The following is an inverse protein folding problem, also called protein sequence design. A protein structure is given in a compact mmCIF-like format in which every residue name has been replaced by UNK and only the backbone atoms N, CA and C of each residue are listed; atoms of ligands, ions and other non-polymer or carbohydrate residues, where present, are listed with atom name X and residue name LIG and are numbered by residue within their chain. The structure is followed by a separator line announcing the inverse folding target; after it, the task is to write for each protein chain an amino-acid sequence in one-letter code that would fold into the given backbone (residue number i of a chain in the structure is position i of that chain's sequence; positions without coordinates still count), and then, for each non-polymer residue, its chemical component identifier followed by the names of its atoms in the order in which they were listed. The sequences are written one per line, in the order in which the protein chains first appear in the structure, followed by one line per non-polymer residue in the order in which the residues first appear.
data_IF_385107737951
#
_entry.id   IF_385107737951
#
_cell.length_a   1.000
_cell.length_b   1.000
_cell.length_c   1.000
_cell.angle_alpha   90.00
_cell.angle_beta   90.00
_cell.angle_gamma   90.00
#
_symmetry.space_group_name_H-M   'P 1'
#
loop_
_entity.id
_entity.type
_entity.pdbx_description
1 polymer ?
#
# COMPACT_ATOMS: atom_id res chain seq x y z
N UNK A 1 -13.32 5.90 9.18
CA UNK A 1 -12.40 4.70 8.99
C UNK A 1 -12.00 4.90 7.55
N UNK A 2 -10.63 5.63 7.29
CA UNK A 2 -10.32 6.22 5.95
C UNK A 2 -9.36 4.94 5.54
N UNK A 3 -8.31 4.69 6.49
CA UNK A 3 -7.71 3.54 6.06
C UNK A 3 -7.90 2.69 5.90
N UNK A 4 -9.22 1.88 6.50
CA UNK A 4 -9.94 0.63 6.62
C UNK A 4 -10.17 0.66 5.31
N UNK A 5 -11.18 1.60 4.36
CA UNK A 5 -11.97 1.63 3.44
C UNK A 5 -10.46 1.73 1.81
N UNK A 6 -8.89 2.29 2.52
CA UNK A 6 -8.83 1.91 1.99
C UNK A 6 -8.03 0.25 1.71
N UNK A 7 -7.42 0.06 2.63
CA UNK A 7 -7.16 -1.27 2.79
C UNK A 7 -8.28 -2.20 2.20
N UNK A 8 -9.18 -2.12 2.57
CA UNK A 8 -10.33 -2.92 1.83
C UNK A 8 -10.26 -3.12 0.14
N UNK A 9 -9.74 -1.65 -0.23
CA UNK A 9 -9.48 -1.98 -1.61
C UNK A 9 -8.76 -2.65 -2.07
N UNK A 10 -7.44 -3.22 -1.65
CA UNK A 10 -6.42 -3.90 -1.96
C UNK A 10 -6.72 -4.78 -1.28
N UNK A 11 -7.88 -5.95 -0.73
CA UNK A 11 -8.41 -7.02 -0.73
C UNK A 11 -9.14 -7.33 -2.10
N UNK A 12 -9.76 -6.58 -2.58
CA UNK A 12 -10.48 -6.73 -3.46
C UNK A 12 -9.24 -6.72 -5.08
N UNK A 13 -8.38 -6.48 -4.92
CA UNK A 13 -7.26 -6.31 -5.95
C UNK A 13 -6.44 -7.92 -5.77
N UNK A 14 -6.71 -8.04 -4.78
CA UNK A 14 -5.92 -9.71 -4.01
C UNK A 14 -5.12 -10.02 -5.51
N UNK A 15 -4.06 -10.30 -5.07
CA UNK A 15 -3.17 -11.06 -6.57
C UNK A 15 -2.89 -10.51 -7.57
N UNK A 16 -3.58 -9.20 -8.35
CA UNK A 16 -3.52 -8.54 -8.55
C UNK A 16 -2.32 -7.56 -8.83
N UNK A 17 -1.10 -8.05 -9.18
CA UNK A 17 0.37 -7.52 -9.19
C UNK A 17 0.39 -6.57 -10.45
N UNK A 18 -0.05 -6.77 -11.29
CA UNK A 18 0.38 -6.16 -13.12
C UNK A 18 -0.62 -4.77 -12.82
N UNK A 19 -2.13 -4.80 -12.40
CA UNK A 19 -2.74 -4.03 -12.72
C UNK A 19 -3.65 -3.48 -11.53
N UNK A 20 -3.49 -3.72 -9.89
CA UNK A 20 -4.02 -3.95 -8.82
C UNK A 20 -3.09 -2.13 -7.98
N UNK A 21 -1.35 -1.86 -8.90
CA UNK A 21 -0.60 -1.16 -8.56
C UNK A 21 -1.20 0.66 -9.00
N UNK A 22 -1.62 0.33 -10.24
CA UNK A 22 -2.57 1.68 -10.54
C UNK A 22 -2.99 2.11 -10.07
N UNK A 23 -4.50 1.43 -9.43
CA UNK A 23 -5.19 2.14 -8.60
C UNK A 23 -4.87 2.95 -7.38
N UNK A 24 -4.00 1.94 -6.48
CA UNK A 24 -4.17 1.90 -5.18
C UNK A 24 -2.57 3.20 -5.46
N UNK A 25 -1.24 3.43 -6.41
CA UNK A 25 -0.85 4.71 -6.53
C UNK A 25 -1.46 5.92 -6.37
N UNK A 26 -2.59 5.99 -7.23
CA UNK A 26 -4.04 7.36 -7.21
C UNK A 26 -4.05 7.46 -5.77
N UNK A 27 -4.03 6.75 -4.92
CA UNK A 27 -4.53 6.71 -3.35
C UNK A 27 -3.11 7.90 -2.38
N UNK A 28 -1.86 7.34 -3.46
CA UNK A 28 -0.63 7.55 -2.34
C UNK A 28 -0.50 8.81 -2.79
N UNK A 29 -1.29 9.69 -3.79
CA UNK A 29 -0.90 11.15 -3.71
C UNK A 29 -1.96 11.97 -3.21
N UNK A 30 -2.87 11.48 -2.26
CA UNK A 30 -4.21 12.38 -1.89
C UNK A 30 -3.40 13.03 -0.84
N UNK A 31 -3.67 13.99 -0.10
CA UNK A 31 -3.32 14.63 0.66
C UNK A 31 -3.62 14.13 2.03
N UNK A 32 -4.29 13.08 2.33
CA UNK A 32 -4.92 12.66 3.73
C UNK A 32 -3.90 11.44 4.41
N UNK A 33 -3.19 11.28 5.27
CA UNK A 33 -2.55 10.42 5.51
C UNK A 33 -3.01 9.35 5.89
N UNK A 34 -4.45 9.09 6.55
CA UNK A 34 -5.06 7.63 6.71
C UNK A 34 -5.04 6.64 5.30
N UNK A 35 -5.61 7.88 4.27
CA UNK A 35 -5.79 7.13 2.97
C UNK A 35 -4.43 6.59 2.01
N UNK A 36 -3.19 7.33 2.05
CA UNK A 36 -1.89 7.11 1.53
C UNK A 36 -1.60 5.62 2.84
N UNK A 37 -1.83 5.40 4.24
CA UNK A 37 -0.87 4.58 5.34
C UNK A 37 -2.32 3.40 4.65
N UNK A 38 -3.50 3.43 4.69
CA UNK A 38 -4.38 2.45 4.07
C UNK A 38 -3.80 1.71 2.49
N UNK A 39 -3.62 2.61 1.61
CA UNK A 39 -2.92 2.13 0.48
C UNK A 39 -1.75 1.62 0.16
N UNK A 40 -0.70 1.51 1.51
CA UNK A 40 0.43 1.39 1.25
C UNK A 40 0.01 -0.19 2.44
N UNK A 41 -1.03 -0.21 3.06
CA UNK A 41 -1.29 -1.50 3.76
C UNK A 41 -2.31 -2.44 2.08
N UNK A 42 -2.39 -1.89 2.05
CA UNK A 42 -3.22 -2.44 0.46
C UNK A 42 -2.48 -3.13 -0.79
N UNK A 43 -1.02 -1.91 -0.51
CA UNK A 43 -0.10 -2.91 -1.54
C UNK A 43 0.39 -3.85 -1.01
N UNK A 44 0.73 -4.39 0.29
CA UNK A 44 1.46 -5.18 0.72
C UNK A 44 0.41 -6.75 0.77
N UNK A 45 -0.83 -6.32 1.17
CA UNK A 45 -1.99 -6.94 0.78
C UNK A 45 -2.00 -7.59 -0.73
N UNK A 46 -2.05 -6.66 -1.34
CA UNK A 46 -2.19 -7.12 -3.20
C UNK A 46 -0.38 -7.73 -3.43
N UNK A 47 0.64 -7.85 -3.23
CA UNK A 47 1.64 -8.50 -3.24
C UNK A 47 1.81 -9.86 -2.26
N UNK A 48 0.49 -9.93 -1.48
CA UNK A 48 0.75 -11.51 -0.86
C UNK A 48 0.58 -12.53 -1.08
N UNK A 49 2.19 -13.32 -1.74
CA UNK A 49 1.92 -14.72 -1.88
C UNK A 49 2.32 -14.64 -3.41
N UNK A 50 2.68 -13.34 -3.81
CA UNK A 50 3.03 -13.34 -5.32
C UNK A 50 5.13 -12.62 -4.86
N UNK A 51 5.91 -14.01 -5.35
CA UNK A 51 7.35 -12.94 -5.51
C UNK A 51 7.51 -12.76 -6.77
N UNK A 52 7.71 -11.44 -6.76
CA UNK A 52 7.88 -11.08 -7.95
C UNK A 52 9.60 -10.60 -7.67
N UNK A 53 10.64 -10.77 -8.77
CA UNK A 53 11.86 -10.20 -8.93
C UNK A 53 12.21 -8.58 -8.88
N UNK A 54 10.93 -8.33 -9.13
CA UNK A 54 10.99 -6.84 -9.50
C UNK A 54 10.40 -5.82 -8.54
N UNK A 55 10.18 -6.16 -7.64
CA UNK A 55 9.05 -5.76 -6.70
C UNK A 55 8.88 -4.17 -6.60
N UNK A 56 7.79 -3.26 -7.27
CA UNK A 56 8.14 -2.30 -7.30
C UNK A 56 7.30 -1.65 -5.80
N UNK A 57 6.94 -2.46 -5.23
CA UNK A 57 5.63 -2.41 -4.18
C UNK A 57 6.59 -1.92 -2.74
N UNK A 58 7.66 -3.11 -2.98
CA UNK A 58 8.66 -2.74 -1.93
C UNK A 58 9.48 -1.43 -1.80
N UNK A 59 9.92 -1.20 -3.54
CA UNK A 59 10.59 -0.20 -3.34
C UNK A 59 9.69 1.16 -2.50
N UNK A 60 8.60 0.88 -3.05
CA UNK A 60 7.74 2.25 -2.41
C UNK A 60 7.64 2.01 -0.88
N UNK A 61 7.17 1.27 -0.33
CA UNK A 61 7.04 0.48 0.94
C UNK A 61 8.32 0.56 1.71
N UNK A 62 9.53 0.86 1.23
CA UNK A 62 10.82 1.26 1.94
C UNK A 62 11.06 2.49 2.17
N UNK A 63 10.52 3.14 0.73
CA UNK A 63 10.55 4.75 0.73
C UNK A 63 9.57 5.40 2.10
N UNK A 64 8.62 5.24 2.11
CA UNK A 64 7.98 5.27 3.50
C UNK A 64 8.42 4.39 5.05
N UNK A 65 9.17 4.05 5.51
CA UNK A 65 9.01 3.32 6.40
C UNK A 65 9.78 4.24 7.05
N UNK A 66 10.82 5.22 6.66
CA UNK A 66 11.26 6.33 7.33
C UNK A 66 10.74 7.50 7.36
N UNK A 67 9.54 7.84 7.03
CA UNK A 67 8.26 8.76 7.67
C UNK A 67 8.15 9.11 8.73
N UNK A 68 8.21 10.52 9.15
CA UNK A 68 7.66 11.09 10.70
C UNK A 68 6.31 10.46 10.85
N UNK A 69 5.67 10.19 9.55
CA UNK A 69 4.27 9.86 10.29
C UNK A 69 4.01 8.00 10.82
N UNK A 70 3.49 8.29 11.95
CA UNK A 70 3.41 6.80 12.58
C UNK A 70 2.98 6.13 12.19
N UNK A 71 1.49 6.34 11.44
CA UNK A 71 0.77 5.59 10.40
C UNK A 71 0.93 5.02 9.28
N UNK A 72 1.74 6.03 8.54
CA UNK A 72 2.76 5.38 7.22
C UNK A 72 3.16 4.38 7.34
N UNK A 73 4.72 4.92 8.50
CA UNK A 73 5.06 3.54 9.21
C UNK A 73 4.16 2.18 9.29
N UNK A 74 3.60 2.57 10.62
CA UNK A 74 3.21 1.24 10.75
C UNK A 74 2.40 0.42 9.29
N UNK A 75 1.44 1.29 8.37
CA UNK A 75 1.47 0.37 7.48
C UNK A 75 2.21 -0.13 6.89
N UNK A 76 3.50 0.86 6.47
CA UNK A 76 4.93 0.00 5.53
C UNK A 76 5.24 -1.09 6.08
N UNK A 77 4.85 -1.42 7.41
CA UNK A 77 5.71 -2.33 7.84
C UNK A 77 4.68 -3.71 7.76
N UNK A 78 3.54 -3.51 7.89
CA UNK A 78 2.28 -4.23 7.88
C UNK A 78 2.04 -4.91 6.51
N UNK A 79 2.30 -4.18 5.51
CA UNK A 79 2.54 -4.37 3.87
C UNK A 79 3.50 -4.77 3.27
#
# INVERSE_FOLDING_TARGET
GMLSAAASLGIIHLWDVDGGLTPIDKYLYTSEEHIKAGALLALGLVNCGVRNECDPALALLADYLLHSSVNLRISSILG
#
